data_IF_749134570999
#
_entry.id   IF_749134570999
#
_cell.length_a   1.000
_cell.length_b   1.000
_cell.length_c   1.000
_cell.angle_alpha   90.00
_cell.angle_beta   90.00
_cell.angle_gamma   90.00
#
_symmetry.space_group_name_H-M   'P 1'
#
loop_
_entity.id
_entity.type
_entity.pdbx_description
1 polymer ?
#
# COMPACT_ATOMS: atom_id res chain seq x y z
N UNK A 1 10.94 25.80 12.87
CA UNK A 1 10.48 24.72 12.93
C UNK A 1 9.10 24.50 12.07
N UNK A 2 9.06 23.82 11.38
CA UNK A 2 7.60 23.31 10.33
C UNK A 2 6.33 23.53 11.57
N UNK A 3 5.45 23.78 10.89
CA UNK A 3 3.87 23.84 11.60
C UNK A 3 3.20 22.35 11.27
N UNK A 4 3.10 21.23 12.52
CA UNK A 4 2.89 20.26 11.94
C UNK A 4 1.34 20.78 12.83
N UNK A 5 0.79 21.39 13.15
CA UNK A 5 -0.71 21.49 13.13
C UNK A 5 -1.99 21.27 12.19
N UNK A 6 -2.65 20.40 12.71
CA UNK A 6 -4.02 20.31 12.10
C UNK A 6 -5.00 20.90 12.21
N UNK A 7 -5.63 22.22 11.67
CA UNK A 7 -6.45 23.13 12.53
C UNK A 7 -5.62 23.93 13.93
N UNK A 8 -4.81 24.09 13.72
CA UNK A 8 -4.18 24.69 14.87
C UNK A 8 -3.96 24.24 16.02
N UNK A 9 -4.82 23.13 16.58
CA UNK A 9 -4.96 22.67 18.20
C UNK A 9 -4.68 21.28 17.69
N UNK A 10 -4.82 20.27 16.64
CA UNK A 10 -4.37 19.07 16.85
C UNK A 10 -2.82 18.89 16.20
N UNK A 11 -1.93 17.88 16.31
CA UNK A 11 -0.15 18.06 16.40
C UNK A 11 -0.16 16.93 16.01
N UNK A 12 0.09 16.80 14.55
CA UNK A 12 0.82 15.36 13.48
C UNK A 12 1.21 14.73 14.53
N UNK A 13 1.38 13.58 14.89
CA UNK A 13 2.76 12.70 15.44
C UNK A 13 3.28 11.93 14.52
N UNK A 14 4.35 11.95 14.21
CA UNK A 14 5.24 11.17 13.08
C UNK A 14 4.98 11.36 12.13
N UNK A 15 5.55 10.38 10.82
CA UNK A 15 5.07 10.63 9.45
C UNK A 15 3.61 9.65 9.00
N UNK A 16 2.72 10.22 8.49
CA UNK A 16 2.00 9.27 7.50
C UNK A 16 2.39 8.54 7.12
N UNK A 17 1.30 7.56 6.77
CA UNK A 17 2.15 5.79 6.19
C UNK A 17 1.15 5.47 5.17
N UNK A 18 1.83 5.22 4.24
CA UNK A 18 0.76 4.52 2.92
C UNK A 18 1.34 3.24 2.91
N UNK A 19 0.61 2.40 2.83
CA UNK A 19 0.23 0.93 2.88
C UNK A 19 -0.27 -0.04 1.87
N UNK A 20 0.22 -0.85 0.86
CA UNK A 20 -0.63 -1.33 0.23
C UNK A 20 -0.30 -3.05 0.18
N UNK A 21 -1.68 -3.34 -0.23
CA UNK A 21 -1.43 -5.04 -0.66
C UNK A 21 -1.69 -5.29 -2.36
N UNK A 22 -1.18 -6.62 -2.82
CA UNK A 22 -1.57 -6.75 -3.85
C UNK A 22 -1.33 -8.16 -3.86
N UNK A 23 -2.23 -8.54 -5.12
CA UNK A 23 -2.21 -9.95 -5.26
C UNK A 23 -0.99 -10.94 -6.55
N UNK A 24 -1.04 -11.58 -6.68
CA UNK A 24 -0.36 -12.46 -7.92
C UNK A 24 -1.13 -12.25 -8.88
N UNK A 25 -0.36 -12.31 -10.08
CA UNK A 25 -0.82 -12.03 -11.57
C UNK A 25 -1.08 -13.44 -12.71
N UNK A 26 -1.14 -14.55 -11.54
CA UNK A 26 -1.38 -16.01 -11.74
C UNK A 26 -2.68 -16.27 -10.83
N UNK A 27 -3.34 -15.02 -9.93
CA UNK A 27 -3.81 -15.86 -8.67
C UNK A 27 -5.19 -16.33 -9.38
N UNK A 28 -5.63 -16.06 -10.24
CA UNK A 28 -7.10 -17.39 -11.13
C UNK A 28 -7.02 -18.00 -12.44
N UNK A 29 -7.92 -18.75 -12.62
CA UNK A 29 -7.72 -19.54 -13.48
C UNK A 29 -8.55 -18.79 -14.51
N UNK A 30 -7.59 -18.88 -16.29
CA UNK A 30 -8.11 -17.82 -17.05
C UNK A 30 -8.85 -18.97 -18.14
N UNK A 31 -10.59 -18.64 -18.41
CA UNK A 31 -10.96 -19.74 -18.91
C UNK A 31 -9.80 -20.44 -20.47
N UNK A 32 -10.39 -21.39 -21.71
CA UNK A 32 -9.39 -21.45 -22.27
C UNK A 32 -9.40 -20.99 -23.70
N UNK A 33 -10.93 -21.18 -23.53
CA UNK A 33 -11.36 -19.67 -24.91
C UNK A 33 -10.79 -18.36 -25.02
N UNK A 34 -10.55 -17.78 -23.91
CA UNK A 34 -9.86 -16.45 -23.24
C UNK A 34 -8.41 -16.21 -23.05
N UNK A 35 -7.51 -17.98 -22.95
CA UNK A 35 -5.85 -17.57 -22.91
C UNK A 35 -5.43 -17.03 -23.95
N UNK A 36 -5.64 -16.99 -25.01
CA UNK A 36 -4.82 -16.10 -26.40
C UNK A 36 -5.08 -14.37 -26.13
N UNK A 37 -6.05 -14.21 -25.15
CA UNK A 37 -6.04 -12.89 -25.02
C UNK A 37 -5.70 -11.96 -23.82
N UNK A 38 -6.38 -12.91 -22.61
CA UNK A 38 -5.96 -12.50 -21.20
C UNK A 38 -4.42 -13.59 -20.58
N UNK A 39 -3.78 -12.44 -20.81
CA UNK A 39 -2.14 -13.24 -20.25
C UNK A 39 -2.15 -12.81 -18.74
N UNK A 40 -2.85 -12.42 -18.23
CA UNK A 40 -2.54 -12.12 -16.76
C UNK A 40 -3.88 -11.99 -16.05
N UNK A 41 -4.40 -12.64 -14.77
CA UNK A 41 -5.48 -12.09 -14.05
C UNK A 41 -5.25 -12.09 -12.51
N UNK A 42 -6.08 -11.41 -11.84
CA UNK A 42 -5.56 -10.62 -10.71
C UNK A 42 -7.13 -11.14 -9.73
N UNK A 43 -7.18 -11.76 -8.70
CA UNK A 43 -8.50 -12.59 -8.57
C UNK A 43 -8.71 -11.98 -7.00
N UNK A 44 -9.82 -12.12 -6.16
CA UNK A 44 -10.39 -11.45 -5.30
C UNK A 44 -8.90 -11.56 -3.97
N UNK A 45 -8.95 -10.32 -2.91
CA UNK A 45 -8.11 -10.91 -2.18
C UNK A 45 -7.93 -11.95 -1.12
N UNK A 46 -6.58 -12.64 -0.99
CA UNK A 46 -6.55 -13.31 0.18
C UNK A 46 -5.56 -13.58 0.16
N UNK A 47 -5.32 -14.17 1.96
CA UNK A 47 -3.89 -13.90 2.50
C UNK A 47 -2.92 -15.33 1.79
N UNK A 48 -3.08 -16.28 0.79
CA UNK A 48 -2.33 -17.06 0.31
C UNK A 48 -2.07 -16.51 -1.23
N UNK A 49 -2.66 -15.61 -1.46
CA UNK A 49 -2.67 -15.22 -3.17
C UNK A 49 -1.73 -13.56 -2.75
N UNK A 50 -1.38 -13.26 -1.75
CA UNK A 50 -0.61 -12.04 -1.87
C UNK A 50 1.06 -12.25 -2.46
N UNK A 51 0.76 -11.02 -3.43
CA UNK A 51 1.99 -11.02 -4.09
C UNK A 51 3.40 -10.38 -3.03
N UNK A 52 4.07 -11.40 -2.94
CA UNK A 52 5.71 -10.92 -1.84
C UNK A 52 7.14 -10.28 -2.51
N UNK A 53 6.29 -10.56 -3.88
CA UNK A 53 7.36 -10.31 -4.76
C UNK A 53 7.45 -8.98 -5.00
N UNK A 54 8.98 -8.25 -5.16
CA UNK A 54 9.25 -6.74 -5.39
C UNK A 54 8.99 -6.43 -6.77
N UNK A 55 8.24 -5.19 -6.73
CA UNK A 55 7.58 -4.67 -8.20
C UNK A 55 7.93 -3.08 -8.86
N UNK A 56 7.84 -2.84 -9.84
CA UNK A 56 8.22 -1.43 -9.93
C UNK A 56 9.59 -1.05 -9.80
N UNK A 57 9.82 -0.16 -9.23
CA UNK A 57 11.47 0.04 -9.15
C UNK A 57 12.34 -0.24 -8.28
N UNK A 58 11.78 -1.78 -7.63
CA UNK A 58 12.48 -2.52 -6.85
C UNK A 58 13.07 -1.98 -5.49
N UNK A 59 13.72 -0.95 -5.64
CA UNK A 59 14.66 -0.60 -4.45
C UNK A 59 13.43 0.18 -3.51
N UNK A 60 13.44 0.37 -2.42
CA UNK A 60 13.00 0.81 -1.29
C UNK A 60 11.39 0.52 -0.69
N UNK A 61 11.03 0.44 0.49
CA UNK A 61 10.04 -0.15 0.91
C UNK A 61 8.65 -0.29 0.44
N UNK A 62 8.39 0.99 -0.09
CA UNK A 62 7.19 1.07 -1.20
C UNK A 62 7.46 -0.16 -2.45
N UNK A 63 8.75 -0.61 -2.83
CA UNK A 63 8.38 -1.44 -4.02
C UNK A 63 8.56 -3.22 -3.62
N UNK A 64 8.73 -3.00 -2.26
CA UNK A 64 9.56 -4.48 -1.43
C UNK A 64 8.38 -4.69 -0.58
N UNK A 65 8.38 -6.42 -0.94
CA UNK A 65 7.02 -7.11 0.37
C UNK A 65 7.75 -6.54 1.91
N UNK A 66 7.20 -6.51 2.82
CA UNK A 66 7.02 -6.86 4.12
C UNK A 66 5.95 -7.47 4.73
N UNK A 67 6.33 -8.33 5.68
CA UNK A 67 5.43 -9.33 6.44
C UNK A 67 4.70 -8.51 7.86
N UNK A 68 3.56 -9.03 8.19
CA UNK A 68 2.87 -8.64 9.47
C UNK A 68 3.97 -8.02 10.54
N UNK A 69 4.67 -9.13 10.88
CA UNK A 69 5.41 -9.04 11.80
C UNK A 69 6.82 -8.15 12.26
N UNK A 70 7.36 -8.06 10.20
CA UNK A 70 8.44 -6.76 10.59
C UNK A 70 7.78 -5.31 10.46
N UNK A 71 6.49 -5.24 9.93
CA UNK A 71 5.73 -3.64 10.26
C UNK A 71 5.00 -3.86 11.79
N UNK A 72 5.48 -4.83 12.45
CA UNK A 72 4.38 -4.48 13.82
C UNK A 72 3.17 -4.31 13.85
N UNK A 73 2.41 -4.47 13.03
CA UNK A 73 0.94 -4.80 12.23
C UNK A 73 0.28 -5.51 12.85
N UNK A 74 -1.03 -5.58 12.61
CA UNK A 74 -2.24 -6.50 12.60
C UNK A 74 -3.13 -6.37 11.27
N UNK A 75 -4.31 -7.64 11.66
CA UNK A 75 -5.16 -7.37 10.20
C UNK A 75 -6.06 -6.17 10.26
N UNK A 76 -6.74 -5.94 9.54
CA UNK A 76 -7.32 -5.11 9.19
C UNK A 76 -8.87 -5.29 9.01
N UNK A 77 -10.17 -5.41 9.39
CA UNK A 77 -11.20 -5.67 8.89
C UNK A 77 -11.65 -5.15 7.91
N UNK A 78 -12.16 -5.14 6.64
CA UNK A 78 -12.61 -4.18 5.54
C UNK A 78 -14.44 -5.13 5.38
N UNK A 79 -14.38 -3.56 4.34
CA UNK A 79 -15.78 -4.75 4.02
C UNK A 79 -15.89 -5.62 2.94
N UNK A 80 -14.83 -5.93 2.37
CA UNK A 80 -14.99 -7.32 1.53
C UNK A 80 -14.14 -8.27 2.02
N UNK A 81 -13.61 -8.00 2.99
CA UNK A 81 -12.15 -8.75 3.30
C UNK A 81 -11.71 -8.40 4.19
N UNK A 82 -10.69 -9.89 5.34
CA UNK A 82 -10.07 -9.35 6.52
C UNK A 82 -8.47 -9.09 6.04
N UNK A 83 -7.75 -7.72 5.97
CA UNK A 83 -6.59 -7.37 4.98
C UNK A 83 -5.85 -7.97 6.09
N UNK A 84 -4.08 -8.74 5.49
CA UNK A 84 -2.96 -8.75 6.59
C UNK A 84 -1.85 -7.58 7.13
N UNK A 85 -1.49 -7.19 8.32
CA UNK A 85 -1.09 -6.18 8.06
C UNK A 85 0.54 -6.00 7.53
N UNK A 86 0.56 -6.61 6.43
CA UNK A 86 1.75 -6.95 5.62
C UNK A 86 1.71 -6.00 4.51
N UNK A 87 2.54 -6.09 3.86
CA UNK A 87 2.61 -5.70 2.54
C UNK A 87 3.81 -4.08 1.90
N UNK A 88 3.66 -3.48 1.38
CA UNK A 88 4.61 -2.59 0.49
C UNK A 88 4.04 -1.08 1.47
N UNK A 89 5.17 -0.15 1.39
CA UNK A 89 5.00 0.96 2.67
C UNK A 89 5.64 1.65 2.32
N UNK A 90 5.01 3.24 1.87
CA UNK A 90 6.11 4.38 1.65
C UNK A 90 5.41 5.23 3.41
N UNK A 91 6.61 6.10 3.88
CA UNK A 91 6.38 7.20 4.71
C UNK A 91 6.41 8.43 3.86
N UNK A 92 5.46 9.51 4.17
CA UNK A 92 5.26 10.34 3.22
C UNK A 92 5.93 11.79 3.60
N UNK A 93 6.59 11.49 4.81
CA UNK A 93 7.18 12.71 5.81
C UNK A 93 6.43 13.41 6.50
N UNK A 94 6.86 14.95 6.65
CA UNK A 94 6.38 15.58 7.81
C UNK A 94 5.80 16.96 7.54
N UNK A 95 6.41 17.13 5.84
CA UNK A 95 6.32 18.51 5.03
C UNK A 95 5.00 18.13 4.12
N UNK A 96 4.40 19.30 3.47
CA UNK A 96 3.59 19.30 2.40
C UNK A 96 4.44 19.07 1.57
N UNK A 97 5.70 19.47 0.97
CA UNK A 97 6.60 19.50 0.20
C UNK A 97 7.07 17.90 -0.13
N UNK A 98 7.40 17.22 1.28
CA UNK A 98 7.85 16.04 1.06
C UNK A 98 6.84 14.81 0.71
N UNK A 99 5.46 14.87 0.96
CA UNK A 99 4.55 14.54 0.96
C UNK A 99 4.63 14.23 -0.87
N UNK A 100 4.53 15.50 -1.12
CA UNK A 100 3.66 15.63 -2.45
C UNK A 100 5.06 15.00 -3.63
N UNK A 101 5.89 15.14 -2.79
CA UNK A 101 7.25 14.60 -3.88
C UNK A 101 7.11 12.76 -3.71
N UNK A 102 6.82 12.44 -2.44
CA UNK A 102 7.05 10.94 -2.47
C UNK A 102 5.77 10.49 -3.34
N UNK A 103 4.41 11.22 -2.75
CA UNK A 103 2.99 10.89 -4.07
C UNK A 103 3.23 11.07 -5.48
N UNK A 104 4.60 12.01 -5.60
CA UNK A 104 4.45 12.09 -7.03
C UNK A 104 5.52 10.87 -7.73
N UNK A 105 6.11 10.65 -6.91
CA UNK A 105 7.30 9.36 -7.36
C UNK A 105 6.01 8.23 -7.42
N UNK A 106 5.17 7.52 -6.41
CA UNK A 106 4.42 6.66 -6.47
C UNK A 106 3.79 7.29 -7.76
N UNK A 107 2.75 7.88 -8.02
CA UNK A 107 2.12 8.20 -9.18
C UNK A 107 2.64 7.51 -10.55
N UNK A 108 3.95 8.17 -10.92
CA UNK A 108 4.56 7.90 -12.09
C UNK A 108 5.39 6.90 -12.18
N UNK A 109 5.18 6.03 -11.46
CA UNK A 109 5.77 4.45 -11.57
C UNK A 109 4.70 3.70 -10.86
N UNK A 110 3.30 3.99 -11.29
CA UNK A 110 2.20 2.85 -11.27
C UNK A 110 2.56 2.43 -9.67
N UNK A 111 2.74 3.19 -8.41
CA UNK A 111 2.35 2.12 -7.52
C UNK A 111 0.95 1.13 -6.87
N UNK A 112 -0.20 2.20 -7.31
CA UNK A 112 -1.27 1.05 -7.51
C UNK A 112 -1.69 0.81 -8.70
N UNK A 113 -1.71 -0.40 -9.23
CA UNK A 113 -2.02 -1.24 -10.35
C UNK A 113 -3.42 -2.28 -10.57
N UNK A 114 -2.97 -2.63 -11.47
CA UNK A 114 -4.19 -3.97 -11.60
C UNK A 114 -4.35 -5.18 -10.00
N UNK A 115 -3.11 -5.10 -9.68
CA UNK A 115 -2.88 -6.41 -8.64
C UNK A 115 -3.13 -5.16 -7.37
N UNK A 116 -3.50 -4.46 -7.26
CA UNK A 116 -3.33 -3.68 -5.66
C UNK A 116 -5.30 -4.07 -5.45
N UNK A 117 -5.68 -4.06 -3.85
CA UNK A 117 -6.31 -4.71 -3.40
C UNK A 117 -6.84 -3.91 -2.40
N UNK A 118 -5.76 -3.79 -1.69
CA UNK A 118 -6.31 -2.69 -0.47
C UNK A 118 -5.13 -1.62 -0.27
N UNK A 119 -5.31 -0.11 -0.11
CA UNK A 119 -4.46 0.84 0.33
C UNK A 119 -4.70 1.49 1.90
N UNK A 120 -4.09 1.68 2.50
CA UNK A 120 -4.26 2.62 3.93
C UNK A 120 -3.64 3.55 3.95
N UNK A 121 -4.11 4.80 4.46
CA UNK A 121 -3.37 5.76 4.74
C UNK A 121 -3.14 5.80 6.15
N UNK A 122 -2.46 5.68 7.12
CA UNK A 122 -2.24 5.77 8.58
C UNK A 122 -1.76 6.86 9.36
N UNK A 123 -1.94 7.68 10.48
CA UNK A 123 -1.76 8.91 11.14
C UNK A 123 -2.28 9.11 11.80
N UNK A 124 -1.50 9.59 12.95
CA UNK A 124 -2.21 9.98 14.27
C UNK A 124 -1.67 11.10 14.64
N UNK A 125 -2.78 11.76 15.42
CA UNK A 125 -2.76 13.05 15.64
C UNK A 125 -2.98 12.97 17.23
N UNK A 126 -2.39 14.22 17.91
CA UNK A 126 -2.55 14.33 19.42
C UNK A 126 -3.34 15.86 19.73
N UNK A 127 -4.48 16.19 20.39
CA UNK A 127 -5.15 17.17 20.64
C UNK A 127 -4.92 17.76 22.52
N UNK A 128 -3.93 18.34 22.43
CA UNK A 128 -3.55 19.10 23.72
C UNK A 128 -4.77 19.65 24.23
#
# INVERSE_FOLDING_TARGET
MEDRNVLYENRLLGSPRLRQLRVRNDSCVVHDDFKSSISECYDVYSPQIEDTRPFGLINGTAWTYSTERELGGSSHWGLLSTYSGAGSYADLGTSSEQSKAVMKVLKENLWISRATRAVFLDFTVYNA
#
